data_IF_875182283332
#
_entry.id   IF_875182283332
#
_cell.length_a   1.000
_cell.length_b   1.000
_cell.length_c   1.000
_cell.angle_alpha   90.00
_cell.angle_beta   90.00
_cell.angle_gamma   90.00
#
_symmetry.space_group_name_H-M   'P 1'
#
loop_
_entity.id
_entity.type
_entity.pdbx_description
1 polymer ?
#
# COMPACT_ATOMS: atom_id res chain seq x y z
N UNK A 1 -7.19 23.63 7.83
CA UNK A 1 -6.07 22.16 7.68
C UNK A 1 -6.48 21.07 6.39
N UNK A 2 -7.36 21.43 5.17
CA UNK A 2 -7.03 20.47 4.24
C UNK A 2 -5.91 21.08 3.21
N UNK A 3 -5.98 22.45 3.38
CA UNK A 3 -5.38 23.33 2.61
C UNK A 3 -3.77 23.15 2.75
N UNK A 4 -3.08 23.30 4.20
CA UNK A 4 -1.76 23.19 4.54
C UNK A 4 -1.38 21.59 4.23
N UNK A 5 -2.22 20.63 4.34
CA UNK A 5 -1.72 18.87 4.17
C UNK A 5 -1.96 19.30 2.35
N UNK A 6 -2.54 19.98 1.75
CA UNK A 6 -2.37 20.11 0.14
C UNK A 6 -0.82 21.34 -0.31
N UNK A 7 -0.97 22.04 0.23
CA UNK A 7 0.42 23.14 0.38
C UNK A 7 1.83 22.27 0.99
N UNK A 8 1.89 21.31 1.99
CA UNK A 8 2.85 20.16 1.65
C UNK A 8 3.04 19.38 0.71
N UNK A 9 2.42 18.64 0.22
CA UNK A 9 2.20 17.62 -1.05
C UNK A 9 2.77 18.40 -2.23
N UNK A 10 2.32 20.05 -2.52
CA UNK A 10 2.97 20.66 -3.18
C UNK A 10 4.69 21.29 -3.39
N UNK A 11 5.00 21.72 -2.06
CA UNK A 11 5.71 22.17 -1.67
C UNK A 11 6.96 20.70 -1.78
N UNK A 12 6.46 19.29 -1.78
CA UNK A 12 7.39 18.25 -1.36
C UNK A 12 7.35 17.37 -3.06
N UNK A 13 6.70 17.81 -4.23
CA UNK A 13 6.14 17.33 -5.22
C UNK A 13 5.70 15.80 -5.32
N UNK A 14 5.05 15.84 -3.64
CA UNK A 14 4.21 14.15 -3.75
C UNK A 14 3.31 13.98 -4.29
N UNK A 15 2.68 13.15 -5.07
CA UNK A 15 1.36 13.08 -5.55
C UNK A 15 0.39 12.74 -4.73
N UNK A 16 -0.77 12.82 -3.94
CA UNK A 16 -1.56 12.29 -3.74
C UNK A 16 -2.13 10.79 -4.25
N UNK A 17 -2.38 10.69 -5.40
CA UNK A 17 -3.20 10.42 -6.24
C UNK A 17 -2.10 8.85 -6.74
N UNK A 18 -0.78 8.77 -6.35
CA UNK A 18 0.09 7.72 -6.61
C UNK A 18 -0.17 6.22 -6.04
N UNK A 19 -1.05 6.58 -5.17
CA UNK A 19 -1.68 4.94 -4.25
C UNK A 19 -2.47 4.72 -5.14
N UNK A 20 -3.86 5.17 -6.33
CA UNK A 20 -4.46 4.63 -7.37
C UNK A 20 -3.92 4.29 -8.20
N UNK A 21 -3.08 4.39 -8.60
CA UNK A 21 -2.22 4.41 -10.03
C UNK A 21 -2.13 2.75 -10.07
N UNK A 22 -1.84 2.09 -9.26
CA UNK A 22 -1.71 0.61 -9.55
C UNK A 22 -2.67 0.03 -9.51
N UNK A 23 -4.08 0.78 -8.83
CA UNK A 23 -5.66 0.27 -9.73
C UNK A 23 -5.55 0.20 -10.48
N UNK A 24 -5.59 1.55 -11.32
CA UNK A 24 -5.96 1.50 -12.40
C UNK A 24 -5.16 1.29 -13.62
N UNK A 25 -3.36 0.45 -13.70
CA UNK A 25 -3.27 -0.74 -14.12
C UNK A 25 -3.71 -1.54 -14.03
N UNK A 26 -4.05 -2.15 -12.88
CA UNK A 26 -4.75 -3.60 -12.85
C UNK A 26 -5.86 -4.07 -13.12
N UNK A 27 -6.78 -3.01 -13.46
CA UNK A 27 -8.05 -2.87 -14.14
C UNK A 27 -8.13 -3.82 -15.09
N UNK A 28 -7.65 -3.54 -16.00
CA UNK A 28 -7.08 -4.34 -17.78
C UNK A 28 -6.83 -6.05 -17.37
N UNK A 29 -6.00 -5.78 -16.93
CA UNK A 29 -5.30 -7.74 -16.23
C UNK A 29 -6.04 -8.26 -16.13
N UNK A 30 -7.01 -7.96 -14.76
CA UNK A 30 -8.27 -8.63 -14.35
C UNK A 30 -9.37 -8.81 -15.29
N UNK A 31 -9.91 -7.93 -15.71
CA UNK A 31 -10.93 -8.14 -17.08
C UNK A 31 -10.45 -9.21 -17.69
N UNK A 32 -9.05 -9.43 -18.51
CA UNK A 32 -8.77 -10.25 -19.25
C UNK A 32 -8.74 -11.68 -18.77
N UNK A 33 -7.99 -11.65 -17.54
CA UNK A 33 -8.10 -12.83 -16.50
C UNK A 33 -9.20 -13.55 -16.06
N UNK A 34 -10.37 -12.99 -15.91
CA UNK A 34 -12.18 -12.96 -15.58
C UNK A 34 -12.57 -13.46 -16.89
N UNK A 35 -12.43 -12.67 -17.95
CA UNK A 35 -12.45 -12.67 -19.29
C UNK A 35 -12.32 -14.37 -19.93
N UNK A 36 -11.24 -14.96 -19.61
CA UNK A 36 -10.56 -15.92 -20.05
C UNK A 36 -11.19 -16.92 -19.07
N UNK A 37 -11.16 -17.13 -17.88
CA UNK A 37 -11.53 -17.79 -17.14
C UNK A 37 -13.51 -18.06 -17.30
N UNK A 38 -13.66 -17.07 -17.67
CA UNK A 38 -15.96 -17.21 -18.03
C UNK A 38 -15.85 -17.56 -18.87
N UNK A 39 -14.87 -17.69 -20.63
CA UNK A 39 -15.11 -18.22 -21.91
C UNK A 39 -14.80 -19.63 -22.18
N UNK A 40 -13.37 -19.62 -21.35
CA UNK A 40 -12.66 -21.12 -21.43
C UNK A 40 -13.58 -22.65 -20.49
N UNK A 41 -14.34 -23.21 -21.47
CA UNK A 41 -14.91 -24.60 -21.11
C UNK A 41 -14.23 -25.76 -20.22
N UNK A 42 -12.81 -25.49 -20.95
CA UNK A 42 -11.64 -26.52 -20.43
C UNK A 42 -11.74 -26.29 -18.66
N UNK A 43 -12.18 -25.14 -18.19
CA UNK A 43 -11.92 -24.98 -16.92
C UNK A 43 -12.41 -25.76 -16.13
N UNK A 44 -13.98 -26.13 -16.66
CA UNK A 44 -14.98 -26.48 -15.45
C UNK A 44 -14.51 -27.61 -15.28
N UNK A 45 -14.42 -28.31 -14.18
CA UNK A 45 -14.45 -29.71 -13.31
C UNK A 45 -12.97 -29.88 -13.55
N UNK A 46 -11.72 -28.61 -13.41
CA UNK A 46 -10.15 -28.83 -14.07
C UNK A 46 -9.85 -28.80 -12.09
N UNK A 47 -8.91 -30.17 -11.91
CA UNK A 47 -8.44 -30.10 -10.48
C UNK A 47 -6.95 -29.47 -10.42
N UNK A 48 -6.62 -28.60 -9.78
CA UNK A 48 -5.47 -27.59 -9.58
C UNK A 48 -4.66 -28.63 -9.23
N UNK A 49 -4.45 -27.69 -7.65
CA UNK A 49 -3.39 -28.67 -6.68
C UNK A 49 -4.15 -28.64 -5.15
N UNK A 50 -4.14 -29.86 -4.10
CA UNK A 50 -4.33 -30.45 -3.41
C UNK A 50 -5.57 -30.71 -2.91
N UNK A 51 -6.42 -29.74 -2.52
CA UNK A 51 -7.70 -29.94 -2.11
C UNK A 51 -8.67 -28.94 -2.99
N UNK A 52 -8.16 -28.11 -3.92
CA UNK A 52 -8.73 -27.58 -5.13
C UNK A 52 -9.42 -28.65 -6.39
N UNK A 53 -10.60 -28.59 -6.23
CA UNK A 53 -11.39 -30.20 -7.03
C UNK A 53 -11.76 -29.35 -8.03
N UNK A 54 -12.01 -28.02 -8.53
CA UNK A 54 -12.71 -27.68 -9.62
C UNK A 54 -12.16 -26.02 -9.09
N UNK A 55 -11.44 -25.03 -10.51
CA UNK A 55 -11.56 -23.94 -10.57
C UNK A 55 -12.35 -22.97 -10.56
N UNK A 56 -13.24 -23.72 -11.35
CA UNK A 56 -14.55 -22.88 -11.94
C UNK A 56 -15.64 -22.34 -10.29
N UNK A 57 -15.17 -23.64 -9.13
CA UNK A 57 -16.23 -23.67 -8.34
C UNK A 57 -15.42 -22.83 -7.17
N UNK A 58 -16.48 -22.51 -6.37
CA UNK A 58 -16.11 -22.33 -4.69
C UNK A 58 -14.90 -22.94 -3.63
N UNK A 59 -13.82 -22.69 -3.50
CA UNK A 59 -13.27 -23.46 -2.54
C UNK A 59 -13.90 -24.35 -1.35
N UNK A 60 -14.13 -25.43 -1.73
CA UNK A 60 -14.81 -26.58 -0.41
C UNK A 60 -14.57 -26.80 0.39
N UNK A 61 -12.95 -26.36 0.85
CA UNK A 61 -12.50 -25.92 2.35
C UNK A 61 -12.07 -24.45 2.61
N UNK A 62 -12.34 -23.33 2.19
CA UNK A 62 -12.33 -22.18 2.29
C UNK A 62 -10.80 -21.91 2.74
N UNK A 63 -9.71 -22.49 2.43
CA UNK A 63 -8.71 -22.37 2.70
C UNK A 63 -7.74 -21.31 1.85
N UNK A 64 -8.28 -21.46 0.57
CA UNK A 64 -7.41 -20.14 -0.71
C UNK A 64 -8.03 -18.88 -0.22
N UNK A 65 -9.10 -18.64 0.05
CA UNK A 65 -9.35 -17.43 0.55
C UNK A 65 -8.67 -17.22 1.81
N UNK A 66 -8.39 -17.90 2.51
CA UNK A 66 -8.24 -17.31 4.23
C UNK A 66 -7.06 -17.25 4.05
N UNK A 67 -6.38 -17.88 3.03
CA UNK A 67 -4.50 -17.54 2.79
C UNK A 67 -4.34 -16.22 2.20
N UNK A 68 -5.34 -16.66 1.20
CA UNK A 68 -5.49 -14.84 0.22
C UNK A 68 -5.96 -13.40 0.80
N UNK A 69 -6.41 -13.88 1.96
CA UNK A 69 -7.04 -12.81 2.79
C UNK A 69 -5.46 -12.37 4.09
N UNK A 70 -4.71 -13.61 4.27
CA UNK A 70 -3.58 -13.51 4.92
C UNK A 70 -2.44 -12.59 4.43
N UNK A 71 -2.34 -13.21 2.96
CA UNK A 71 -1.42 -12.82 1.98
C UNK A 71 -1.61 -11.26 1.99
N UNK A 72 -2.62 -10.59 1.93
CA UNK A 72 -3.35 -8.95 1.32
C UNK A 72 -2.94 -8.36 2.69
N UNK A 73 -3.38 -8.74 4.15
CA UNK A 73 -2.51 -8.15 5.10
C UNK A 73 -1.06 -7.90 5.59
N UNK A 74 -0.75 -9.18 5.19
CA UNK A 74 0.93 -9.00 4.88
C UNK A 74 1.75 -8.33 4.13
N UNK A 75 1.13 -7.93 2.97
CA UNK A 75 0.97 -7.28 2.02
C UNK A 75 1.09 -5.68 1.78
N UNK A 76 -0.02 -5.48 2.75
CA UNK A 76 -0.57 -3.80 3.54
C UNK A 76 0.29 -3.74 4.56
N UNK A 77 0.85 -4.78 5.07
CA UNK A 77 2.07 -4.49 6.28
C UNK A 77 3.23 -4.02 5.58
N UNK A 78 3.87 -4.26 4.66
CA UNK A 78 5.10 -4.44 4.43
C UNK A 78 5.12 -2.74 3.19
N UNK A 79 4.17 -2.26 3.02
CA UNK A 79 3.78 -1.07 2.38
C UNK A 79 3.31 0.00 2.84
N UNK A 80 4.66 0.90 2.77
CA UNK A 80 4.42 2.22 4.36
C UNK A 80 3.58 3.18 3.40
N UNK A 81 2.17 3.66 3.64
CA UNK A 81 1.13 4.12 4.00
C UNK A 81 1.16 5.34 4.38
N UNK A 82 1.54 6.58 3.66
CA UNK A 82 1.33 7.85 4.70
C UNK A 82 0.15 8.21 4.83
N UNK A 83 -0.90 7.73 5.42
CA UNK A 83 -2.28 8.01 4.97
C UNK A 83 -2.42 8.37 6.80
N UNK A 84 -3.29 9.12 7.03
CA UNK A 84 -3.55 9.87 8.42
C UNK A 84 -4.61 8.52 9.21
N UNK A 85 -4.74 8.36 10.46
CA UNK A 85 -4.76 7.43 11.43
C UNK A 85 -6.03 6.46 11.11
N UNK A 86 -7.10 7.25 10.68
CA UNK A 86 -8.45 7.35 10.42
C UNK A 86 -8.52 6.47 8.76
N UNK A 87 -7.57 6.68 7.91
CA UNK A 87 -7.49 6.20 6.54
C UNK A 87 -6.85 5.22 6.61
N UNK A 88 -5.57 4.68 7.27
CA UNK A 88 -4.98 3.56 7.52
C UNK A 88 -5.81 2.15 8.21
N UNK A 89 -6.61 2.52 9.03
CA UNK A 89 -7.72 1.39 10.01
C UNK A 89 -8.53 0.95 8.78
N UNK A 90 -9.13 1.92 7.88
CA UNK A 90 -10.23 1.56 6.27
C UNK A 90 -9.13 0.67 5.82
N UNK A 91 -7.55 0.99 5.52
CA UNK A 91 -7.10 0.37 4.80
C UNK A 91 -6.54 -1.06 5.22
N UNK A 92 -6.45 -1.37 6.38
CA UNK A 92 -6.51 -2.36 7.00
C UNK A 92 -7.06 -3.13 7.02
N UNK A 93 -9.03 -2.60 7.22
CA UNK A 93 -9.83 -3.44 7.01
C UNK A 93 -10.68 -3.55 5.78
N UNK A 94 -9.94 -3.47 4.79
CA UNK A 94 -10.50 -3.48 3.62
C UNK A 94 -10.39 -5.34 3.19
N UNK A 95 -9.00 -5.50 3.21
CA UNK A 95 -8.44 -7.15 2.81
C UNK A 95 -9.57 -8.01 3.87
N UNK A 96 -9.54 -7.68 4.79
CA UNK A 96 -11.04 -8.88 5.65
C UNK A 96 -11.90 -9.01 4.90
N UNK A 97 -12.70 -7.24 4.95
CA UNK A 97 -13.84 -7.65 4.03
C UNK A 97 -13.94 -8.44 2.56
N UNK A 98 -12.59 -7.98 2.21
CA UNK A 98 -12.74 -8.80 -0.08
C UNK A 98 -12.48 -10.38 0.65
N UNK A 99 -11.75 -10.78 1.51
CA UNK A 99 -11.63 -12.23 1.85
C UNK A 99 -12.97 -12.39 1.90
N UNK A 100 -13.95 -12.22 3.38
CA UNK A 100 -15.06 -12.78 3.47
C UNK A 100 -16.28 -12.61 1.92
N UNK A 101 -15.77 -12.29 1.12
CA UNK A 101 -16.83 -11.68 -0.09
C UNK A 101 -16.31 -12.58 -0.93
N UNK A 102 -15.05 -12.98 -0.80
CA UNK A 102 -14.40 -14.13 -1.96
C UNK A 102 -14.26 -15.55 -1.72
N UNK A 103 -15.06 -15.67 -0.20
CA UNK A 103 -15.42 -17.28 0.29
C UNK A 103 -16.51 -17.86 -0.62
N UNK A 104 -17.17 -16.89 -1.78
CA UNK A 104 -18.04 -17.81 -2.78
C UNK A 104 -17.39 -17.26 -3.77
N UNK A 105 -16.86 -16.86 -4.21
CA UNK A 105 -16.29 -16.99 -5.63
C UNK A 105 -15.36 -17.78 -5.87
N UNK A 106 -14.95 -18.14 -7.23
CA UNK A 106 -14.84 -18.99 -8.32
C UNK A 106 -13.07 -19.25 -7.66
N UNK A 107 -12.52 -20.99 -7.04
CA UNK A 107 -11.35 -20.78 -6.89
C UNK A 107 -10.04 -20.08 -7.52
N UNK A 108 -10.31 -20.51 -8.85
CA UNK A 108 -9.25 -19.73 -9.91
C UNK A 108 -9.39 -17.93 -9.53
N UNK A 109 -10.24 -17.82 -9.45
CA UNK A 109 -10.00 -15.94 -9.53
C UNK A 109 -9.20 -15.79 -8.21
N UNK A 110 -9.75 -16.63 -7.14
CA UNK A 110 -9.20 -16.68 -5.27
C UNK A 110 -7.54 -17.04 -5.59
N UNK A 111 -7.03 -17.77 -6.31
CA UNK A 111 -5.86 -18.37 -6.57
C UNK A 111 -4.86 -17.13 -7.32
N UNK A 112 -5.94 -16.73 -8.24
CA UNK A 112 -4.85 -15.63 -9.03
C UNK A 112 -4.60 -14.36 -8.13
N UNK A 113 -6.04 -14.26 -7.06
CA UNK A 113 -5.49 -13.39 -6.40
C UNK A 113 -4.35 -13.30 -5.57
N UNK A 114 -3.94 -14.78 -4.77
CA UNK A 114 -2.95 -15.30 -4.10
C UNK A 114 -1.90 -15.19 -4.57
N UNK A 115 -1.74 -15.82 -5.63
CA UNK A 115 -0.41 -15.56 -6.82
C UNK A 115 0.20 -14.39 -7.07
N UNK A 116 -0.62 -13.28 -6.88
CA UNK A 116 -0.49 -12.20 -7.75
C UNK A 116 -0.09 -11.06 -6.21
N UNK A 117 -0.30 -11.23 -5.35
CA UNK A 117 0.02 -10.97 -3.64
C UNK A 117 1.25 -11.58 -3.36
N UNK A 118 1.66 -13.07 -3.69
CA UNK A 118 2.95 -14.12 -3.59
C UNK A 118 4.07 -13.31 -4.08
N UNK A 119 3.24 -12.63 -5.60
CA UNK A 119 4.36 -12.10 -6.27
C UNK A 119 4.83 -10.58 -6.04
N UNK A 120 3.57 -9.59 -5.94
CA UNK A 120 3.53 -8.30 -4.73
C UNK A 120 4.58 -7.90 -3.68
N UNK A 121 4.02 -9.62 -2.98
CA UNK A 121 5.26 -9.47 -1.59
C UNK A 121 6.83 -9.71 -2.12
N UNK A 122 6.97 -10.98 -3.40
CA UNK A 122 8.17 -10.90 -3.49
C UNK A 122 9.31 -9.68 -4.06
N UNK A 123 8.16 -8.88 -4.63
CA UNK A 123 8.94 -8.11 -5.45
C UNK A 123 9.41 -6.65 -4.30
N UNK A 124 8.26 -6.23 -3.51
CA UNK A 124 8.31 -5.52 -2.09
C UNK A 124 9.66 -6.06 -1.29
N UNK A 125 9.95 -7.29 -1.25
CA UNK A 125 11.11 -7.66 -0.46
C UNK A 125 12.13 -7.03 -1.05
N UNK A 126 12.23 -7.76 -2.18
CA UNK A 126 13.63 -7.75 -3.31
C UNK A 126 13.54 -5.66 -3.48
N UNK A 127 12.65 -5.04 -3.46
CA UNK A 127 12.99 -3.71 -3.33
C UNK A 127 13.23 -2.84 -2.41
N UNK A 128 13.16 -3.34 -1.54
CA UNK A 128 13.58 -3.26 0.04
C UNK A 128 14.98 -3.43 0.01
N UNK A 129 15.22 -4.52 0.01
CA UNK A 129 16.15 -5.44 0.05
C UNK A 129 17.35 -4.33 -0.81
N UNK A 130 16.65 -4.18 -1.88
CA UNK A 130 17.92 -3.50 -3.34
C UNK A 130 17.93 -1.89 -2.75
N UNK A 131 17.17 -1.40 -2.52
CA UNK A 131 16.74 0.07 -2.53
C UNK A 131 16.90 0.40 -1.01
N UNK A 132 16.63 -0.04 -0.26
CA UNK A 132 16.67 0.14 1.00
C UNK A 132 14.91 1.16 1.18
N UNK A 133 14.57 1.09 2.87
CA UNK A 133 13.92 2.10 3.45
C UNK A 133 13.64 3.53 2.79
N UNK A 134 13.11 4.09 1.95
CA UNK A 134 12.84 5.65 1.69
C UNK A 134 12.93 6.11 2.33
N UNK A 135 14.22 6.80 2.19
CA UNK A 135 14.23 8.15 3.16
C UNK A 135 13.23 9.29 3.77
N UNK A 136 12.77 8.75 4.49
CA UNK A 136 10.74 9.87 4.86
C UNK A 136 11.48 11.17 5.28
N UNK A 137 11.56 12.08 4.52
CA UNK A 137 12.18 12.95 4.91
C UNK A 137 11.25 13.79 6.16
N UNK A 138 11.07 13.83 7.30
CA UNK A 138 10.94 14.11 8.28
C UNK A 138 11.48 16.02 8.33
N UNK A 139 10.07 16.59 7.87
CA UNK A 139 10.14 18.13 8.20
C UNK A 139 9.43 18.72 9.35
N UNK A 140 10.15 19.53 10.09
CA UNK A 140 9.88 20.52 11.54
C UNK A 140 8.40 20.99 11.31
N UNK A 141 7.45 20.61 11.95
CA UNK A 141 6.25 21.76 11.91
C UNK A 141 6.44 22.95 11.97
N UNK A 142 5.46 23.52 10.59
CA UNK A 142 5.88 25.46 10.68
C UNK A 142 5.68 26.13 11.61
N UNK A 143 5.06 25.30 12.57
CA UNK A 143 4.90 25.98 14.13
C UNK A 143 6.50 26.12 14.81
N UNK A 144 7.48 24.93 14.49
CA UNK A 144 9.18 24.89 14.95
C UNK A 144 9.95 25.75 13.97
N UNK A 145 9.33 25.82 12.00
CA UNK A 145 10.06 27.62 11.94
C UNK A 145 10.27 28.71 12.17
N UNK A 146 11.21 28.52 13.03
CA UNK A 146 11.30 29.92 13.47
C UNK A 146 11.60 31.12 12.80
N UNK A 147 10.67 32.12 12.82
CA UNK A 147 11.13 32.68 11.58
C UNK A 147 12.45 33.65 11.32
N UNK A 148 12.80 33.40 10.09
CA UNK A 148 14.26 33.85 10.00
C UNK A 148 14.86 34.91 10.15
N UNK A 149 13.84 35.77 10.96
CA UNK A 149 14.09 36.90 11.80
C UNK A 149 14.63 36.92 13.00
N UNK A 150 14.07 36.01 14.02
CA UNK A 150 14.57 35.61 15.18
C UNK A 150 15.64 34.46 15.27
N UNK A 151 15.91 33.52 14.46
CA UNK A 151 17.45 33.03 13.84
C UNK A 151 18.66 33.97 14.19
N UNK A 152 18.13 35.08 13.13
CA UNK A 152 19.16 35.91 13.14
C UNK A 152 19.56 37.03 14.33
N UNK A 153 18.16 37.33 14.77
CA UNK A 153 18.54 38.00 16.01
C UNK A 153 18.83 37.37 17.20
N UNK A 154 18.68 35.53 17.32
CA UNK A 154 19.62 35.05 18.05
C UNK A 154 21.30 34.73 18.07
N UNK A 155 21.29 34.76 16.57
CA UNK A 155 22.80 34.90 16.04
C UNK A 155 23.50 36.13 16.56
N UNK A 156 23.11 37.16 16.17
CA UNK A 156 23.33 38.53 16.55
C UNK A 156 23.63 38.76 17.94
N UNK A 157 22.80 38.00 18.79
CA UNK A 157 23.02 38.31 20.41
C UNK A 157 23.52 37.28 20.95
N UNK A 158 24.34 36.34 20.05
CA UNK A 158 25.19 35.34 20.44
C UNK A 158 26.39 35.97 20.05
N UNK A 159 26.46 36.52 19.22
CA UNK A 159 28.02 37.54 18.83
C UNK A 159 28.20 38.27 19.47
N UNK A 160 27.07 39.51 19.59
CA UNK A 160 27.33 40.59 20.75
C UNK A 160 27.81 39.98 22.24
N UNK A 161 27.29 39.14 22.86
CA UNK A 161 27.71 38.24 23.71
C UNK A 161 29.31 37.73 24.01
N UNK A 162 30.13 37.41 22.67
CA UNK A 162 31.53 36.60 22.65
C UNK A 162 31.92 37.83 22.29
N UNK A 163 31.64 39.23 22.13
CA UNK A 163 32.45 40.40 21.79
C UNK A 163 32.93 41.09 23.18
N UNK A 164 32.06 40.89 23.93
CA UNK A 164 31.99 41.75 24.81
C UNK A 164 32.47 40.99 26.44
N UNK A 165 32.65 40.18 26.40
CA UNK A 165 34.13 38.99 27.61
C UNK A 165 35.08 39.26 27.24
N UNK A 166 36.01 40.55 28.48
CA UNK A 166 36.90 40.90 28.60
C UNK A 166 38.35 40.04 28.35
#
# INVERSE_FOLDING_TARGET
>A
MNQEIMALYRERGANPASGCLPMLLTMPVLFAFYRLLSLSIEIRGEPFVGWITDLSLADPFYVTPIVMGATMVLQQRMTPTQADPMQQRIMMMMPVMFTFMFVFAPSGLVLYWLTSNVFGIGQQVATNRIIGPPKVRTVRPPAERRPAAERRARKAGQRKGQESAP
#
